data_IF_908532447837
#
_entry.id   IF_908532447837
#
_cell.length_a   1.000
_cell.length_b   1.000
_cell.length_c   1.000
_cell.angle_alpha   90.00
_cell.angle_beta   90.00
_cell.angle_gamma   90.00
#
_symmetry.space_group_name_H-M   'P 1'
#
loop_
_entity.id
_entity.type
_entity.pdbx_description
1 polymer ?
#
# COMPACT_ATOMS: atom_id res chain seq x y z
N UNK A 1 14.60 -5.23 26.75
CA UNK A 1 13.22 -4.70 26.30
C UNK A 1 12.81 -5.08 24.88
N UNK A 2 11.37 -4.99 24.98
CA UNK A 2 11.08 -5.69 23.81
C UNK A 2 10.81 -5.03 22.58
N UNK A 3 11.61 -5.16 21.41
CA UNK A 3 11.42 -4.40 20.20
C UNK A 3 9.82 -4.70 20.24
N UNK A 4 9.65 -3.31 19.77
CA UNK A 4 7.69 -2.91 19.55
C UNK A 4 8.20 -3.54 17.92
N UNK A 5 7.12 -4.38 17.76
CA UNK A 5 7.03 -4.37 16.20
C UNK A 5 6.04 -3.60 15.37
N UNK A 6 5.43 -2.46 16.28
CA UNK A 6 4.74 -1.54 14.97
C UNK A 6 5.94 -0.37 15.12
N UNK A 7 7.03 -0.48 15.85
CA UNK A 7 8.14 0.52 15.91
C UNK A 7 8.86 0.08 14.44
N UNK A 8 8.83 -1.08 14.16
CA UNK A 8 9.61 -1.48 13.02
C UNK A 8 8.98 -1.36 11.67
N UNK A 9 7.35 -1.58 11.67
CA UNK A 9 6.44 -1.38 10.75
C UNK A 9 6.67 0.23 10.44
N UNK A 10 6.99 0.85 10.83
CA UNK A 10 6.82 2.40 11.31
C UNK A 10 8.17 2.62 10.46
N UNK A 11 9.24 2.14 10.88
CA UNK A 11 10.96 2.42 10.41
C UNK A 11 10.17 2.18 8.94
N UNK A 12 9.70 1.19 8.52
CA UNK A 12 9.66 0.57 6.96
C UNK A 12 8.63 1.78 6.12
N UNK A 13 8.23 2.19 6.97
CA UNK A 13 6.73 3.77 6.38
C UNK A 13 8.12 4.58 6.42
N UNK A 14 8.19 5.36 5.27
CA UNK A 14 8.48 6.43 4.71
C UNK A 14 7.55 7.11 3.70
N UNK A 15 7.77 8.77 4.69
CA UNK A 15 6.58 9.81 3.99
C UNK A 15 7.16 10.17 2.99
N UNK A 16 6.07 10.15 1.75
CA UNK A 16 6.69 10.83 0.82
C UNK A 16 6.86 12.05 0.40
N UNK A 17 5.71 12.99 1.09
CA UNK A 17 5.62 14.63 1.08
C UNK A 17 4.38 14.44 -0.11
N UNK A 18 4.10 13.54 -0.91
CA UNK A 18 2.74 13.14 -1.86
C UNK A 18 1.43 13.51 -1.24
N UNK A 19 0.83 14.77 -1.29
CA UNK A 19 -0.70 14.33 -1.22
C UNK A 19 -1.47 14.47 -2.06
N UNK A 20 -2.47 13.66 -1.87
CA UNK A 20 -3.58 13.47 -3.18
C UNK A 20 -4.78 13.56 -2.91
N UNK A 21 -5.51 13.97 -3.12
CA UNK A 21 -7.36 14.39 -2.66
C UNK A 21 -7.95 13.31 -3.29
N UNK A 22 -8.99 12.71 -2.52
CA UNK A 22 -9.86 12.03 -3.23
C UNK A 22 -10.86 13.01 -4.36
N UNK A 23 -11.45 12.32 -4.93
CA UNK A 23 -12.44 13.05 -6.13
C UNK A 23 -13.40 12.60 -5.69
N UNK A 24 -14.62 12.96 -6.21
CA UNK A 24 -15.84 13.11 -5.82
C UNK A 24 -16.09 11.41 -6.32
N UNK A 25 -15.61 10.64 -6.99
CA UNK A 25 -16.27 9.37 -7.09
C UNK A 25 -15.62 8.18 -6.38
N UNK A 26 -14.59 9.33 -4.97
CA UNK A 26 -13.86 7.90 -4.42
C UNK A 26 -12.97 7.57 -4.78
N UNK A 27 -11.90 8.19 -6.07
CA UNK A 27 -10.86 7.95 -6.50
C UNK A 27 -9.97 8.73 -6.06
N UNK A 28 -8.36 8.25 -6.23
CA UNK A 28 -7.50 9.12 -5.86
C UNK A 28 -6.30 8.46 -7.02
N UNK A 29 -5.04 8.99 -7.52
CA UNK A 29 -4.31 8.89 -8.54
C UNK A 29 -3.25 8.51 -7.60
N UNK A 30 -2.10 7.69 -7.86
CA UNK A 30 -0.98 7.09 -7.56
C UNK A 30 -0.19 7.98 -8.48
N UNK A 31 0.62 8.55 -7.80
CA UNK A 31 2.14 9.44 -8.58
C UNK A 31 2.74 8.39 -9.48
N UNK A 32 3.38 8.62 -10.65
CA UNK A 32 4.07 7.85 -11.33
C UNK A 32 5.06 7.36 -10.70
N UNK A 33 5.83 8.05 -9.78
CA UNK A 33 6.92 8.29 -9.08
C UNK A 33 6.84 6.88 -8.34
N UNK A 34 5.86 6.68 -7.84
CA UNK A 34 5.12 5.49 -6.65
C UNK A 34 4.61 4.34 -7.87
N UNK A 35 4.13 4.45 -9.00
CA UNK A 35 3.85 3.06 -9.75
C UNK A 35 4.88 3.12 -10.50
N UNK A 36 6.28 3.65 -10.41
CA UNK A 36 7.39 2.90 -11.16
C UNK A 36 8.23 2.65 -10.25
N UNK A 37 8.37 3.27 -8.86
CA UNK A 37 8.97 2.60 -7.66
C UNK A 37 8.75 1.34 -7.29
N UNK A 38 6.91 1.45 -7.17
CA UNK A 38 6.29 0.00 -7.00
C UNK A 38 6.10 -0.82 -7.45
N UNK A 39 6.00 -0.57 -8.85
CA UNK A 39 6.32 -1.72 -10.44
C UNK A 39 4.41 -2.40 -10.39
N UNK A 40 3.81 -0.69 -10.27
CA UNK A 40 2.43 -1.18 -9.98
C UNK A 40 2.20 -0.55 -11.80
N UNK A 41 1.50 -1.43 -12.60
CA UNK A 41 1.56 -0.92 -13.93
C UNK A 41 -0.74 -1.37 -14.17
N UNK A 42 -0.96 -1.05 -15.42
CA UNK A 42 -2.30 -1.23 -15.67
C UNK A 42 -2.85 -2.65 -15.08
N UNK A 43 -3.85 -2.50 -14.55
CA UNK A 43 -4.52 -3.76 -14.06
C UNK A 43 -3.88 -4.66 -12.63
N UNK A 44 -2.32 -4.19 -12.06
CA UNK A 44 -2.31 -4.56 -11.66
C UNK A 44 -2.72 -4.42 -10.12
N UNK A 45 -2.88 -6.01 -9.25
CA UNK A 45 -4.26 -5.85 -8.48
C UNK A 45 -3.59 -5.27 -7.27
N UNK A 46 -4.18 -4.43 -6.23
CA UNK A 46 -4.37 -3.63 -5.14
C UNK A 46 -4.93 -4.13 -4.17
N UNK A 47 -4.68 -4.74 -2.90
CA UNK A 47 -5.48 -5.34 -1.89
C UNK A 47 -5.69 -3.82 -0.57
N UNK A 48 -6.29 -3.78 -0.44
CA UNK A 48 -6.83 -2.64 0.14
C UNK A 48 -6.87 -2.61 2.07
N UNK A 49 -6.13 -2.44 3.16
CA UNK A 49 -6.66 -2.85 4.29
C UNK A 49 -6.47 -1.81 4.61
N UNK A 50 -6.95 -1.49 6.00
CA UNK A 50 -7.58 -0.53 6.72
C UNK A 50 -7.20 -0.76 8.25
N UNK A 51 -6.89 0.39 9.20
CA UNK A 51 -6.59 -0.08 9.98
C UNK A 51 -7.54 0.83 11.42
N UNK A 52 -7.20 0.50 13.04
CA UNK A 52 -8.44 1.42 13.93
C UNK A 52 -7.95 2.83 13.52
N UNK A 53 -6.45 3.36 13.15
CA UNK A 53 -6.44 4.28 12.99
C UNK A 53 -6.61 5.37 11.91
N UNK A 54 -7.43 4.89 11.44
CA UNK A 54 -7.89 5.71 10.36
C UNK A 54 -6.95 5.33 9.07
N UNK A 55 -5.63 4.84 9.00
CA UNK A 55 -4.98 4.68 7.51
C UNK A 55 -5.83 3.35 6.72
N UNK A 56 -5.15 3.86 5.41
CA UNK A 56 -5.62 3.13 4.66
C UNK A 56 -4.08 2.40 4.00
N UNK A 57 -4.18 1.16 3.64
CA UNK A 57 -3.28 0.51 3.47
C UNK A 57 -2.79 -0.02 1.95
N UNK A 58 -2.15 -0.39 1.23
CA UNK A 58 -2.58 -0.61 -0.54
C UNK A 58 -1.39 -1.68 -0.34
N UNK A 59 -1.26 -3.01 -0.76
CA UNK A 59 -0.17 -3.82 -0.93
C UNK A 59 -0.45 -4.55 -2.51
N UNK A 60 0.53 -5.02 -2.99
CA UNK A 60 -0.11 -5.37 -4.47
C UNK A 60 -0.42 -6.71 -3.58
N UNK A 61 -1.29 -7.42 -4.43
CA UNK A 61 -2.18 -8.47 -4.14
C UNK A 61 -1.70 -10.03 -4.85
N UNK A 62 -1.67 -10.95 -3.73
CA UNK A 62 -0.65 -12.41 -4.39
C UNK A 62 -1.59 -13.24 -3.77
N UNK A 63 -2.32 -13.92 -4.09
CA UNK A 63 -3.17 -15.00 -3.55
C UNK A 63 -2.10 -15.71 -3.40
N UNK A 64 -2.19 -16.63 -2.20
CA UNK A 64 -1.50 -17.86 -1.69
C UNK A 64 -1.85 -18.86 -2.63
N UNK A 65 -2.80 -18.92 -3.27
CA UNK A 65 -3.65 -20.06 -4.37
C UNK A 65 -2.37 -20.45 -5.81
N UNK A 66 -2.02 -19.01 -5.21
CA UNK A 66 -0.75 -19.00 -7.00
C UNK A 66 0.35 -19.54 -6.51
N UNK A 67 0.60 -19.52 -5.11
CA UNK A 67 2.07 -20.29 -4.56
C UNK A 67 1.52 -21.44 -4.69
N UNK A 68 0.60 -22.04 -4.23
CA UNK A 68 0.35 -23.49 -4.30
C UNK A 68 0.02 -24.22 -5.34
N UNK A 69 -0.22 -23.17 -6.75
CA UNK A 69 -0.93 -23.87 -7.35
C UNK A 69 0.42 -24.48 -8.31
N UNK A 70 1.57 -24.56 -7.55
CA UNK A 70 2.33 -25.40 -8.45
C UNK A 70 2.54 -26.69 -7.84
#
# INVERSE_FOLDING_TARGET
>A
MIRNTNQEELEDMKATGIVRRVDELGRLVIPKEIRRTMRLAEGTPLEIFTDREGQIILKKYSPMMELGSF
#
